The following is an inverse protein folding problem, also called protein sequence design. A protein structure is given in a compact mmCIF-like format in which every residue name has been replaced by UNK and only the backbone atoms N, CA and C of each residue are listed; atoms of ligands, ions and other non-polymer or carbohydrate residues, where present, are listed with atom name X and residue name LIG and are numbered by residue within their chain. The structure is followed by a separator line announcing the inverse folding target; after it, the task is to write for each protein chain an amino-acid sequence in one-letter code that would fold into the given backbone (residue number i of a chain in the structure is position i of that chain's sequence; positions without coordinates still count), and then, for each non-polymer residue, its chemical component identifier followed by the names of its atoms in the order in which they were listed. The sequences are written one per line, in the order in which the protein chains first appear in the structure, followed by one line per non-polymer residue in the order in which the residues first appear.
data_IF_460990018763
#
_entry.id   IF_460990018763
#
_cell.length_a   1.000
_cell.length_b   1.000
_cell.length_c   1.000
_cell.angle_alpha   90.00
_cell.angle_beta   90.00
_cell.angle_gamma   90.00
#
_symmetry.space_group_name_H-M   'P 1'
#
loop_
_entity.id
_entity.type
_entity.pdbx_description
1 polymer ?
#
# COMPACT_ATOMS: atom_id res chain seq x y z
N UNK A 1 19.82 51.11 -7.08
CA UNK A 1 20.58 50.10 -6.92
C UNK A 1 19.39 48.65 -6.94
N UNK A 2 19.48 47.97 -7.65
CA UNK A 2 19.06 46.47 -7.92
C UNK A 2 20.08 45.75 -6.98
N UNK A 3 19.20 44.95 -5.91
CA UNK A 3 19.70 43.87 -5.03
C UNK A 3 20.41 43.15 -5.65
N UNK A 4 21.82 42.32 -5.46
CA UNK A 4 21.96 40.91 -5.98
C UNK A 4 21.36 39.89 -5.19
N UNK A 5 21.31 38.68 -6.22
CA UNK A 5 21.03 37.28 -5.02
C UNK A 5 21.46 37.18 -4.40
N UNK A 6 22.62 37.39 -4.14
CA UNK A 6 23.51 37.28 -3.16
C UNK A 6 23.02 38.30 -1.63
N UNK A 7 22.40 38.83 -1.71
CA UNK A 7 21.38 39.44 -0.60
C UNK A 7 20.45 39.19 -0.23
N UNK A 8 20.12 38.02 -0.67
CA UNK A 8 18.69 37.50 -0.13
C UNK A 8 19.46 36.13 0.68
N UNK A 9 17.96 36.18 2.15
CA UNK A 9 18.36 34.86 2.96
C UNK A 9 18.29 33.80 2.13
N UNK A 10 18.66 32.60 2.62
CA UNK A 10 18.99 31.42 1.95
C UNK A 10 18.33 30.45 3.13
N UNK A 11 17.30 29.57 2.14
CA UNK A 11 16.03 28.59 3.22
C UNK A 11 17.08 27.49 3.93
N UNK A 12 16.61 26.45 5.27
CA UNK A 12 17.60 25.34 5.25
C UNK A 12 17.84 24.46 4.22
N UNK A 13 16.51 24.75 2.78
CA UNK A 13 16.32 23.31 1.84
C UNK A 13 17.35 24.10 0.82
N UNK A 14 18.25 25.01 1.47
CA UNK A 14 18.88 25.66 -0.24
C UNK A 14 18.68 26.44 -1.29
N UNK A 15 17.12 27.10 -0.69
CA UNK A 15 16.73 28.16 -2.07
C UNK A 15 16.74 29.24 -1.11
N UNK A 16 16.85 30.40 -2.47
CA UNK A 16 17.15 31.64 -1.90
C UNK A 16 15.63 32.01 -1.76
N UNK A 17 15.47 32.53 -0.72
CA UNK A 17 14.24 33.28 -0.08
C UNK A 17 13.80 35.21 -0.77
N UNK A 18 13.45 35.42 -1.60
CA UNK A 18 13.34 36.32 -2.40
C UNK A 18 11.92 37.06 -2.21
N UNK A 19 11.20 36.46 -1.16
CA UNK A 19 9.82 36.93 -0.13
C UNK A 19 10.55 38.63 0.63
N UNK A 20 9.23 39.57 0.62
CA UNK A 20 9.91 40.75 1.13
C UNK A 20 9.20 40.87 3.00
N UNK A 21 8.86 39.51 3.38
CA UNK A 21 8.08 39.23 4.21
C UNK A 21 9.16 37.87 4.61
N UNK A 22 9.92 38.26 6.21
CA UNK A 22 10.13 37.26 6.73
C UNK A 22 9.41 36.74 7.60
N UNK A 23 9.58 35.26 7.63
CA UNK A 23 9.42 34.22 8.35
C UNK A 23 7.75 33.82 8.42
N UNK A 24 6.32 34.06 7.31
CA UNK A 24 5.75 33.56 6.83
C UNK A 24 4.80 32.29 7.44
N UNK A 25 5.52 31.71 6.65
CA UNK A 25 5.40 30.09 6.92
C UNK A 25 6.63 29.27 6.09
N UNK A 26 6.90 28.19 6.48
CA UNK A 26 7.66 27.20 5.92
C UNK A 26 6.89 26.68 4.76
N UNK A 27 8.15 26.28 3.80
CA UNK A 27 7.29 25.58 2.26
C UNK A 27 7.49 24.15 2.94
N UNK A 28 5.68 23.86 2.58
CA UNK A 28 5.89 22.10 3.33
C UNK A 28 6.19 21.54 2.32
N UNK A 29 6.44 19.95 2.44
CA UNK A 29 7.18 19.02 2.22
C UNK A 29 6.25 18.35 0.83
N UNK A 30 6.11 18.91 -0.56
CA UNK A 30 5.01 18.29 -1.00
C UNK A 30 5.24 17.00 -1.40
N UNK A 31 6.20 16.10 -1.41
CA UNK A 31 6.18 14.72 -1.48
C UNK A 31 5.87 13.74 -0.20
N UNK A 32 5.67 14.88 1.06
CA UNK A 32 5.51 14.10 2.48
C UNK A 32 4.52 12.90 2.29
N UNK A 33 3.40 13.05 1.56
CA UNK A 33 2.76 11.87 1.19
C UNK A 33 3.13 10.62 1.20
N UNK A 34 3.77 10.41 -0.14
CA UNK A 34 4.35 9.35 -0.58
C UNK A 34 5.46 9.09 0.63
N UNK A 35 6.33 10.28 0.76
CA UNK A 35 7.63 9.56 1.77
C UNK A 35 7.08 8.80 2.94
N UNK A 36 6.32 9.45 3.47
CA UNK A 36 5.49 8.83 4.87
C UNK A 36 4.91 7.73 4.94
N UNK A 37 4.38 7.71 4.12
CA UNK A 37 3.26 6.43 3.51
C UNK A 37 4.60 5.12 3.24
N UNK A 38 5.20 5.01 2.49
CA UNK A 38 6.73 4.12 2.27
C UNK A 38 7.21 3.73 3.57
N UNK A 39 7.42 4.76 4.20
CA UNK A 39 8.32 4.64 5.56
C UNK A 39 7.25 4.04 6.30
N UNK A 40 6.35 3.75 6.21
CA UNK A 40 4.96 3.39 7.23
C UNK A 40 4.87 1.85 6.84
N UNK A 41 5.66 1.62 5.47
CA UNK A 41 5.03 0.51 5.09
C UNK A 41 6.29 -0.63 5.50
N UNK A 42 7.77 -0.03 5.43
CA UNK A 42 8.69 -0.59 5.67
C UNK A 42 8.84 -0.93 6.61
N UNK A 43 8.29 0.05 7.85
CA UNK A 43 8.30 0.19 9.53
C UNK A 43 7.44 -0.71 10.13
N UNK A 44 6.13 -0.79 9.65
CA UNK A 44 4.67 -1.18 9.70
C UNK A 44 4.02 -2.21 9.11
N UNK A 45 3.78 -1.97 7.81
CA UNK A 45 3.10 -2.31 7.09
C UNK A 45 3.27 -3.61 6.25
N UNK A 46 4.23 -3.90 6.22
CA UNK A 46 4.89 -5.56 5.77
C UNK A 46 4.74 -6.38 7.01
N UNK A 47 4.90 -6.47 8.40
CA UNK A 47 4.44 -7.04 9.52
C UNK A 47 2.95 -6.97 9.23
N UNK A 48 2.17 -5.86 9.39
CA UNK A 48 0.81 -5.91 9.55
C UNK A 48 0.34 -6.89 8.64
N UNK A 49 0.54 -6.86 7.09
CA UNK A 49 0.04 -7.92 6.26
C UNK A 49 0.78 -9.38 6.10
N UNK A 50 1.84 -9.36 6.98
CA UNK A 50 2.19 -10.50 7.41
C UNK A 50 1.73 -11.61 8.44
N UNK A 51 1.32 -10.77 9.44
CA UNK A 51 0.08 -11.35 10.72
C UNK A 51 -1.11 -11.23 10.11
N UNK A 52 -1.58 -10.68 9.33
CA UNK A 52 -2.94 -11.10 8.74
C UNK A 52 -2.35 -12.55 8.14
N UNK A 53 -1.73 -12.46 7.29
CA UNK A 53 -1.86 -13.94 6.37
C UNK A 53 -1.19 -14.99 7.11
N UNK A 54 -0.43 -15.22 8.29
CA UNK A 54 -0.10 -16.09 8.97
C UNK A 54 -0.70 -16.10 10.02
N UNK A 55 -0.85 -17.43 11.41
CA UNK A 55 -0.25 -18.62 9.83
C UNK A 55 -1.21 -19.13 9.57
N UNK A 56 -0.65 -19.83 8.65
CA UNK A 56 -0.80 -20.70 7.63
C UNK A 56 -0.93 -22.41 7.91
N UNK A 57 -2.29 -22.59 8.14
CA UNK A 57 -2.32 -23.89 8.32
C UNK A 57 -2.65 -25.24 7.05
N UNK A 58 -2.42 -26.26 7.22
CA UNK A 58 -2.64 -27.35 6.16
C UNK A 58 -3.83 -27.65 6.47
N UNK A 59 -4.44 -28.36 5.16
CA UNK A 59 -5.96 -28.83 5.28
C UNK A 59 -6.61 -29.94 6.56
N UNK A 60 -5.51 -30.23 6.75
CA UNK A 60 -6.15 -30.94 8.21
C UNK A 60 -5.44 -30.80 9.28
N UNK A 61 -4.91 -29.58 9.54
CA UNK A 61 -4.57 -28.58 10.95
C UNK A 61 -3.46 -29.60 11.31
N UNK A 62 -2.61 -30.41 10.55
CA UNK A 62 -1.28 -31.20 11.63
C UNK A 62 -0.37 -30.56 11.87
N UNK A 63 -0.16 -29.71 10.90
CA UNK A 63 1.11 -28.72 10.68
C UNK A 63 0.45 -26.88 10.15
N UNK A 64 0.86 -26.19 10.73
CA UNK A 64 1.66 -24.81 10.86
C UNK A 64 2.62 -24.15 10.56
N UNK A 65 2.51 -23.14 9.38
CA UNK A 65 3.78 -22.46 9.39
C UNK A 65 3.11 -20.92 10.52
N UNK A 66 4.31 -20.23 10.87
CA UNK A 66 4.20 -19.15 11.58
C UNK A 66 5.31 -18.38 11.56
N UNK A 67 4.80 -16.93 11.11
CA UNK A 67 5.58 -15.69 10.69
C UNK A 67 6.50 -15.19 12.63
N UNK A 68 7.84 -15.31 12.48
CA UNK A 68 8.50 -14.80 13.21
C UNK A 68 9.32 -13.28 13.02
N UNK A 69 9.33 -12.70 11.86
CA UNK A 69 9.88 -11.44 11.49
C UNK A 69 10.44 -11.55 10.34
N UNK A 70 10.34 -10.39 9.80
CA UNK A 70 10.99 -10.01 8.15
C UNK A 70 12.05 -8.71 8.41
N UNK A 71 12.96 -9.42 7.50
CA UNK A 71 14.13 -8.38 7.47
C UNK A 71 14.43 -8.11 5.42
N UNK A 72 14.50 -6.68 5.53
CA UNK A 72 15.01 -6.13 3.97
C UNK A 72 16.58 -6.10 4.00
N UNK A 73 17.19 -6.83 3.11
CA UNK A 73 18.68 -6.51 3.07
C UNK A 73 19.15 -5.42 2.17
N UNK A 74 20.59 -5.17 2.15
CA UNK A 74 20.71 -3.86 1.44
C UNK A 74 20.98 -4.41 -0.22
N UNK A 75 20.54 -3.69 -0.30
CA UNK A 75 20.05 -3.61 -2.11
C UNK A 75 21.74 -3.91 -2.26
N UNK A 76 21.47 -4.47 -4.13
CA UNK A 76 22.86 -4.62 -5.12
C UNK A 76 23.67 -3.85 -4.99
N UNK A 77 22.49 -2.79 -6.01
CA UNK A 77 22.96 -1.70 -6.74
C UNK A 77 22.29 -0.28 -6.24
N UNK A 78 23.29 0.49 -6.08
CA UNK A 78 23.18 1.90 -6.12
C UNK A 78 21.75 2.54 -7.06
N UNK A 79 21.06 3.87 -6.51
CA UNK A 79 19.67 4.08 -6.98
C UNK A 79 20.29 4.58 -8.77
N UNK A 80 21.73 5.21 -8.48
CA UNK A 80 22.67 5.81 -9.83
C UNK A 80 22.57 4.88 -10.74
N UNK A 81 23.48 3.76 -10.70
CA UNK A 81 23.84 2.68 -11.58
C UNK A 81 22.44 1.76 -12.11
N UNK A 82 21.51 1.59 -10.81
CA UNK A 82 20.40 1.52 -11.78
C UNK A 82 19.46 1.76 -12.87
N UNK A 83 19.74 3.28 -12.72
CA UNK A 83 19.45 4.13 -13.91
C UNK A 83 20.18 3.30 -15.34
N UNK A 84 21.68 3.40 -14.61
CA UNK A 84 22.07 3.65 -15.95
C UNK A 84 22.00 2.08 -16.69
N UNK A 85 22.18 1.05 -15.51
CA UNK A 85 22.36 -0.41 -16.27
C UNK A 85 20.82 -0.88 -16.44
N UNK A 86 19.90 -0.35 -16.20
CA UNK A 86 18.30 -0.29 -16.66
C UNK A 86 17.76 -2.05 -15.60
N UNK A 87 17.95 -1.83 -14.53
CA UNK A 87 17.75 -2.25 -13.45
C UNK A 87 16.79 -1.43 -12.40
N UNK A 88 16.06 -2.28 -11.82
CA UNK A 88 15.27 -1.92 -10.70
C UNK A 88 16.11 -1.79 -9.54
N UNK A 89 16.08 -0.79 -9.15
CA UNK A 89 16.44 -0.46 -7.14
C UNK A 89 15.45 -0.76 -6.70
N UNK A 90 15.90 -2.47 -5.64
CA UNK A 90 15.05 -2.95 -4.91
C UNK A 90 16.24 -3.49 -3.49
N UNK A 91 15.41 -4.25 -2.51
CA UNK A 91 15.99 -4.79 -1.36
C UNK A 91 15.73 -6.40 -1.35
N UNK A 92 16.19 -7.56 -1.39
CA UNK A 92 15.59 -8.30 -0.98
C UNK A 92 14.74 -8.47 0.70
N UNK A 93 13.28 -9.06 0.50
CA UNK A 93 12.35 -9.44 2.11
C UNK A 93 13.47 -10.87 2.31
N UNK A 94 13.62 -11.03 3.60
CA UNK A 94 13.62 -12.48 3.95
C UNK A 94 12.57 -12.61 4.76
N UNK A 95 11.75 -13.39 5.18
CA UNK A 95 11.27 -14.00 6.39
C UNK A 95 11.79 -14.89 6.94
N UNK A 96 11.78 -14.80 8.12
CA UNK A 96 12.15 -16.02 9.28
C UNK A 96 10.60 -16.49 9.46
N UNK A 97 10.57 -17.83 9.26
CA UNK A 97 9.07 -18.56 9.24
C UNK A 97 9.49 -19.97 9.89
N UNK A 98 8.50 -20.15 10.61
CA UNK A 98 8.81 -21.91 12.28
C UNK A 98 7.44 -22.64 11.28
N UNK A 99 8.22 -23.73 10.90
CA UNK A 99 6.97 -25.24 10.60
C UNK A 99 7.14 -25.59 12.00
N UNK A 100 5.54 -25.61 12.55
CA UNK A 100 5.34 -26.62 13.51
C UNK A 100 4.50 -28.17 12.82
N UNK A 101 4.93 -28.52 13.53
CA UNK A 101 4.15 -30.22 13.19
C UNK A 101 3.32 -30.53 14.97
N UNK A 102 2.22 -30.89 14.83
CA UNK A 102 1.10 -30.84 15.77
C UNK A 102 1.37 -32.61 16.32
N UNK A 103 1.65 -33.09 15.11
CA UNK A 103 1.81 -34.98 15.50
C UNK A 103 3.10 -34.93 16.01
N UNK A 104 3.96 -34.60 15.84
CA UNK A 104 5.49 -34.80 16.33
C UNK A 104 5.90 -34.10 17.05
N UNK A 105 5.63 -33.28 17.20
CA UNK A 105 6.11 -31.74 18.04
C UNK A 105 7.29 -31.39 17.26
N UNK A 106 8.02 -32.03 16.49
CA UNK A 106 9.05 -30.91 15.34
C UNK A 106 8.75 -29.64 15.20
N UNK A 107 9.57 -28.52 15.65
CA UNK A 107 9.78 -27.51 15.29
C UNK A 107 11.26 -26.82 14.47
N UNK A 108 10.68 -26.68 13.31
CA UNK A 108 12.15 -25.79 12.59
C UNK A 108 11.98 -24.88 11.74
N UNK A 109 12.73 -23.90 12.18
CA UNK A 109 12.77 -22.14 11.61
C UNK A 109 13.53 -22.03 10.76
N UNK A 110 13.39 -21.17 9.53
CA UNK A 110 14.22 -21.25 8.57
C UNK A 110 13.74 -19.71 7.87
N UNK A 111 15.02 -19.43 7.66
CA UNK A 111 14.91 -18.15 6.35
C UNK A 111 14.53 -17.96 5.21
N UNK A 112 13.75 -17.51 4.76
CA UNK A 112 12.59 -17.44 3.28
C UNK A 112 12.70 -15.75 2.66
N UNK A 113 13.12 -16.47 1.56
CA UNK A 113 13.59 -15.24 0.53
C UNK A 113 11.73 -15.16 0.02
N UNK A 114 11.09 -13.92 0.54
CA UNK A 114 9.60 -13.60 -0.21
C UNK A 114 9.53 -12.96 -1.27
N UNK A 115 10.79 -12.10 -1.69
CA UNK A 115 10.71 -11.37 -3.37
C UNK A 115 11.59 -9.47 -2.80
N UNK A 116 11.11 -8.93 -3.89
CA UNK A 116 12.02 -7.73 -4.17
C UNK A 116 11.22 -6.94 -3.72
N UNK A 117 11.71 -6.27 -2.73
CA UNK A 117 11.05 -4.64 -2.78
C UNK A 117 11.30 -3.11 -3.01
N UNK A 118 10.97 -2.62 -4.04
CA UNK A 118 11.47 -1.43 -5.02
C UNK A 118 11.60 -0.51 -3.60
N UNK A 119 12.84 -0.18 -3.70
CA UNK A 119 13.26 1.40 -2.69
C UNK A 119 13.12 2.57 -3.75
N UNK A 120 12.06 3.31 -2.84
CA UNK A 120 12.37 4.85 -3.10
C UNK A 120 13.50 5.51 -2.54
N UNK A 121 13.80 6.44 -3.58
CA UNK A 121 14.28 8.01 -3.81
C UNK A 121 14.22 8.53 -2.73
N UNK A 122 15.01 9.38 -2.35
CA UNK A 122 14.93 10.76 -0.90
C UNK A 122 13.85 11.55 -1.71
N UNK A 123 13.81 11.92 -3.30
CA UNK A 123 12.57 12.79 -3.73
C UNK A 123 11.29 11.75 -3.89
N UNK A 124 11.18 10.68 -3.11
CA UNK A 124 10.04 9.95 -3.17
C UNK A 124 9.66 9.22 -4.40
N UNK A 125 10.60 9.06 -5.50
CA UNK A 125 10.64 8.03 -6.88
C UNK A 125 11.10 6.81 -6.50
N UNK A 126 10.63 6.00 -7.51
CA UNK A 126 11.30 4.57 -7.58
C UNK A 126 12.16 4.28 -9.13
N UNK A 127 13.15 3.51 -8.99
CA UNK A 127 13.64 3.15 -10.06
C UNK A 127 13.06 1.50 -10.63
N UNK A 128 12.44 1.64 -11.98
CA UNK A 128 12.02 0.33 -12.46
C UNK A 128 12.66 0.12 -13.94
N UNK A 129 13.29 -1.21 -13.96
CA UNK A 129 14.16 -0.84 -15.25
C UNK A 129 14.89 -0.23 -15.77
N UNK A 130 15.59 0.63 -14.69
CA UNK A 130 16.57 2.22 -15.21
C UNK A 130 15.55 2.95 -15.22
N UNK A 131 13.97 3.25 -15.47
CA UNK A 131 13.29 4.03 -15.31
C UNK A 131 12.92 4.62 -14.05
N UNK A 132 12.73 6.13 -13.68
CA UNK A 132 12.00 7.03 -12.52
C UNK A 132 10.67 6.97 -12.71
N UNK A 133 9.86 6.39 -11.99
CA UNK A 133 8.82 6.35 -11.72
C UNK A 133 8.03 6.89 -10.71
N UNK A 134 7.06 7.43 -10.25
CA UNK A 134 5.95 7.28 -9.20
C UNK A 134 5.16 7.05 -9.19
N UNK A 135 4.62 6.88 -7.82
CA UNK A 135 3.55 5.98 -7.19
C UNK A 135 2.35 7.21 -6.79
N UNK A 136 1.08 7.57 -7.93
CA UNK A 136 0.19 8.53 -7.79
C UNK A 136 -0.74 7.82 -6.84
N UNK A 137 -0.97 8.98 -5.71
CA UNK A 137 -1.83 8.28 -4.60
C UNK A 137 -3.40 8.62 -5.48
N UNK A 138 -4.23 7.24 -4.49
CA UNK A 138 -5.29 7.60 -5.57
C UNK A 138 -6.45 7.00 -4.57
N UNK A 139 -7.57 8.05 -4.69
CA UNK A 139 -8.62 8.01 -3.78
C UNK A 139 -9.74 7.30 -4.64
N UNK A 140 -9.96 6.25 -3.24
CA UNK A 140 -10.98 4.81 -3.92
C UNK A 140 -12.11 4.82 -2.52
N UNK A 141 -12.97 4.26 -2.67
CA UNK A 141 -14.02 4.17 -1.49
C UNK A 141 -13.56 3.39 -0.40
N UNK A 142 -13.89 4.01 0.65
CA UNK A 142 -13.44 2.84 1.60
C UNK A 142 -14.63 1.74 1.97
N UNK A 143 -13.36 0.64 2.40
CA UNK A 143 -14.41 -0.80 3.01
C UNK A 143 -15.85 -0.17 4.02
N UNK A 144 -16.98 -1.02 3.82
CA UNK A 144 -17.95 -0.50 4.51
C UNK A 144 -19.25 -1.15 3.78
N UNK A 145 -20.13 -0.78 4.52
CA UNK A 145 -21.87 -0.91 3.43
C UNK A 145 -22.16 0.65 3.49
N UNK A 146 -22.63 0.35 1.99
CA UNK A 146 -22.94 1.74 1.47
C UNK A 146 -24.18 1.47 0.71
N UNK A 147 -25.64 1.89 1.87
CA UNK A 147 -26.90 1.89 1.58
C UNK A 147 -27.77 3.04 0.24
N UNK A 148 -27.87 2.60 -0.55
CA UNK A 148 -28.67 3.58 -1.42
C UNK A 148 -30.01 3.28 -1.35
N UNK A 149 -31.31 4.13 -1.93
CA UNK A 149 -32.44 4.10 -2.19
C UNK A 149 -33.03 4.88 -4.03
N UNK A 150 -33.58 4.05 -4.50
CA UNK A 150 -33.76 4.49 -6.20
C UNK A 150 -35.16 4.10 -6.22
N UNK A 151 -35.63 5.17 -6.57
CA UNK A 151 -37.09 4.65 -7.53
C UNK A 151 -37.33 4.16 -8.89
N UNK A 152 -37.90 2.71 -9.01
CA UNK A 152 -38.13 2.48 -10.03
C UNK A 152 -39.21 2.87 -10.82
N UNK A 153 -39.15 2.77 -12.40
CA UNK A 153 -40.23 3.38 -13.23
C UNK A 153 -41.38 3.32 -12.97
N UNK A 154 -42.05 2.40 -12.09
CA UNK A 154 -43.13 2.08 -11.64
C UNK A 154 -43.47 2.75 -10.19
N UNK A 155 -42.47 3.67 -10.34
CA UNK A 155 -43.04 4.30 -8.32
C UNK A 155 -42.46 3.42 -7.52
N UNK A 156 -41.82 2.45 -7.60
CA UNK A 156 -41.45 1.87 -6.25
C UNK A 156 -40.17 1.80 -5.38
N UNK A 157 -39.99 2.10 -4.28
CA UNK A 157 -39.17 1.95 -4.11
C UNK A 157 -37.70 0.75 -3.84
N UNK A 158 -36.87 0.96 -4.59
CA UNK A 158 -35.83 -0.51 -4.69
C UNK A 158 -34.38 0.65 -3.64
N UNK A 159 -34.16 -0.92 -3.00
CA UNK A 159 -32.76 -0.38 -1.68
C UNK A 159 -31.74 -1.60 -2.37
N UNK A 160 -31.13 -0.96 -2.82
CA UNK A 160 -29.43 -1.26 -2.79
C UNK A 160 -28.70 -1.37 -1.57
N UNK A 161 -27.88 -2.41 -1.48
CA UNK A 161 -26.22 -2.42 -0.48
C UNK A 161 -25.59 -2.87 -1.21
N UNK A 162 -24.39 -2.09 -1.16
CA UNK A 162 -22.77 -2.89 -2.02
C UNK A 162 -21.98 -2.53 -0.43
N UNK A 163 -21.64 -3.82 -0.45
CA UNK A 163 -20.76 -4.38 0.97
C UNK A 163 -18.76 -4.49 0.02
N UNK A 164 -18.49 -3.40 0.84
CA UNK A 164 -16.98 -3.62 -0.07
C UNK A 164 -16.36 -3.82 1.10
N UNK A 165 -15.84 -5.04 0.88
CA UNK A 165 -14.54 -5.94 1.75
C UNK A 165 -13.14 -5.21 2.10
N UNK A 166 -12.64 -4.83 3.12
CA UNK A 166 -10.85 -4.92 3.23
C UNK A 166 -10.45 -5.72 1.24
N UNK A 167 -10.23 -6.66 1.76
CA UNK A 167 -9.81 -7.91 0.96
C UNK A 167 -11.15 -8.22 0.05
N UNK A 168 -11.25 -8.79 -1.28
CA UNK A 168 -12.08 -10.15 -1.74
C UNK A 168 -12.73 -9.24 -2.69
N UNK A 169 -13.81 -9.89 -3.16
CA UNK A 169 -14.91 -9.40 -4.06
C UNK A 169 -16.03 -8.63 -3.26
N UNK A 170 -16.58 -7.61 -4.23
CA UNK A 170 -17.72 -6.85 -3.80
C UNK A 170 -19.07 -7.95 -3.66
N UNK A 171 -19.63 -7.36 -2.50
CA UNK A 171 -21.22 -7.66 -2.78
C UNK A 171 -22.54 -6.72 -3.01
N UNK A 172 -22.87 -6.85 -3.89
CA UNK A 172 -24.09 -6.22 -4.09
C UNK A 172 -25.95 -6.41 -4.10
N UNK A 173 -26.08 -6.08 -3.00
CA UNK A 173 -27.62 -6.34 -2.74
C UNK A 173 -28.35 -5.25 -3.60
N UNK A 174 -29.62 -5.93 -3.76
CA UNK A 174 -30.70 -5.16 -4.92
C UNK A 174 -32.26 -5.68 -4.25
N UNK A 175 -33.18 -5.13 -4.03
CA UNK A 175 -34.05 -5.09 -3.84
C UNK A 175 -35.18 -5.62 -5.30
N UNK A 176 -36.04 -6.51 -5.07
CA UNK A 176 -36.32 -6.46 -6.77
C UNK A 176 -37.84 -5.86 -6.58
N UNK A 177 -38.75 -5.17 -7.07
CA UNK A 177 -40.17 -4.70 -7.13
C UNK A 177 -41.11 -5.68 -6.60
N UNK A 178 -40.67 -6.79 -6.67
CA UNK A 178 -41.50 -7.78 -6.09
C UNK A 178 -41.18 -8.07 -4.63
N UNK A 179 -39.90 -7.63 -4.13
CA UNK A 179 -39.75 -7.30 -2.61
C UNK A 179 -38.87 -8.60 -1.98
N UNK A 180 -38.02 -9.26 -3.64
CA UNK A 180 -37.12 -9.98 -3.01
C UNK A 180 -35.61 -9.86 -3.44
N UNK A 181 -34.82 -10.08 -2.48
CA UNK A 181 -33.94 -9.76 -2.48
C UNK A 181 -32.51 -10.34 -3.68
N UNK A 182 -32.03 -9.77 -4.48
CA UNK A 182 -30.95 -10.64 -5.34
C UNK A 182 -29.53 -9.95 -5.03
N UNK A 183 -29.17 -11.02 -4.89
CA UNK A 183 -27.18 -10.93 -4.97
C UNK A 183 -26.28 -10.76 -6.08
N UNK A 184 -25.57 -10.21 -6.37
CA UNK A 184 -24.78 -10.33 -6.96
C UNK A 184 -23.02 -10.12 -6.25
N UNK A 185 -22.23 -11.26 -7.34
CA UNK A 185 -20.79 -10.98 -6.81
C UNK A 185 -19.84 -11.27 -7.52
N UNK A 186 -19.24 -10.01 -7.67
CA UNK A 186 -17.82 -9.27 -8.31
C UNK A 186 -18.39 -9.66 -10.39
N UNK A 187 -19.69 -8.63 -10.14
CA UNK A 187 -20.13 -8.24 -11.32
C UNK A 187 -21.09 -9.29 -12.25
N UNK A 188 -21.12 -10.61 -11.63
CA UNK A 188 -21.74 -11.80 -12.11
C UNK A 188 -23.20 -11.52 -12.25
N UNK A 189 -23.82 -12.44 -12.89
CA UNK A 189 -25.15 -12.45 -13.08
C UNK A 189 -25.90 -12.38 -11.84
N UNK A 190 -27.16 -11.89 -11.84
CA UNK A 190 -27.81 -11.90 -10.24
C UNK A 190 -28.53 -13.53 -10.09
N UNK A 191 -28.12 -13.67 -8.76
CA UNK A 191 -28.98 -14.82 -8.46
C UNK A 191 -30.01 -14.69 -7.02
#
# INVERSE_FOLDING_TARGET
MSKSYKDYPTLPNGRINFSKISGSLEMPNLTEIQTDSYKWFLEKGINDVMQEVFPIASFTETAFIDYLSCELREPKYTFLECKERGYTHSAKLYCKLRMRNVEDGDMKSEEIFMGDIPLMSESGTFVVNGAERVIVSQIVRSPGAYLSKEMDKNGKMIYNADLIPTRGTWLEFETDPKGLINVRIDRQKKM
#
